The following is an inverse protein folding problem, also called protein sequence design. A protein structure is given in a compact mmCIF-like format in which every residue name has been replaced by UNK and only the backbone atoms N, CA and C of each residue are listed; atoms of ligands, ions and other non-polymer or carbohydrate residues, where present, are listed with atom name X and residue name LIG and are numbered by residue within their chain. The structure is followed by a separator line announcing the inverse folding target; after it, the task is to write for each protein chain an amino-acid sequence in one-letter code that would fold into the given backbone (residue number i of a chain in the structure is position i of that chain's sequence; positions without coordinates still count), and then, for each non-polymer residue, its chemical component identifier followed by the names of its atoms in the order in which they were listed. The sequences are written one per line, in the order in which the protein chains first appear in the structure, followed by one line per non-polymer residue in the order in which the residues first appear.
data_IF_535710607315
#
_entry.id   IF_535710607315
#
_cell.length_a   1.000
_cell.length_b   1.000
_cell.length_c   1.000
_cell.angle_alpha   90.00
_cell.angle_beta   90.00
_cell.angle_gamma   90.00
#
_symmetry.space_group_name_H-M   'P 1'
#
loop_
_entity.id
_entity.type
_entity.pdbx_description
1 polymer ?
#
# COMPACT_ATOMS: atom_id res chain seq x y z
N UNK A 1 -0.60 18.54 -6.68
CA UNK A 1 0.55 18.57 -5.21
C UNK A 1 -0.43 18.31 -3.89
N UNK A 2 -0.84 19.62 -3.96
CA UNK A 2 -1.38 19.20 -2.00
C UNK A 2 -1.98 18.39 -1.86
N UNK A 3 -2.73 17.25 -2.93
CA UNK A 3 -3.67 16.18 -2.41
C UNK A 3 -2.68 15.37 -2.22
N UNK A 4 -1.62 14.81 -3.37
CA UNK A 4 -1.02 14.10 -3.19
C UNK A 4 0.16 14.11 -1.23
N UNK A 5 0.09 15.37 -1.13
CA UNK A 5 0.77 15.08 0.21
C UNK A 5 0.03 14.58 1.42
N UNK A 6 -1.63 14.45 1.14
CA UNK A 6 -2.19 14.00 1.85
C UNK A 6 -2.58 12.19 2.32
N UNK A 7 -2.13 11.53 0.88
CA UNK A 7 -1.86 10.39 1.09
C UNK A 7 -0.81 9.71 1.07
N UNK A 8 -0.86 8.60 1.66
CA UNK A 8 0.35 7.33 2.48
C UNK A 8 0.78 6.81 1.24
N UNK A 9 0.41 6.27 0.24
CA UNK A 9 1.04 5.93 -1.35
C UNK A 9 0.25 6.67 -2.34
N UNK A 10 0.72 6.09 -3.59
CA UNK A 10 0.63 6.99 -4.74
C UNK A 10 0.43 5.65 -5.87
N UNK A 11 -0.62 5.26 -6.87
CA UNK A 11 -1.04 4.14 -7.40
C UNK A 11 -0.78 5.45 -8.83
N UNK A 12 0.58 5.08 -9.73
CA UNK A 12 0.75 5.36 -10.98
C UNK A 12 0.24 5.09 -12.13
N UNK A 13 -1.07 5.34 -12.48
CA UNK A 13 -1.67 4.97 -13.77
C UNK A 13 -0.86 5.22 -14.81
N UNK A 14 -0.40 4.12 -15.85
CA UNK A 14 0.45 4.51 -17.04
C UNK A 14 -0.48 3.91 -18.20
N UNK A 15 -0.57 4.72 -19.46
CA UNK A 15 -0.98 4.38 -20.42
C UNK A 15 -0.36 2.86 -21.18
N UNK A 16 -0.62 1.92 -21.35
CA UNK A 16 0.21 0.91 -22.08
C UNK A 16 -0.67 0.63 -23.05
N UNK A 17 -1.76 1.39 -23.74
CA UNK A 17 -2.47 0.71 -24.92
C UNK A 17 -2.18 1.59 -26.26
N UNK A 18 -2.64 1.59 -27.30
CA UNK A 18 -1.84 1.82 -28.71
C UNK A 18 -4.02 2.36 -28.98
N UNK A 19 -4.14 3.47 -29.21
CA UNK A 19 -5.47 4.02 -29.60
C UNK A 19 -5.58 4.74 -30.45
N UNK A 20 -5.95 4.92 -31.78
CA UNK A 20 -5.83 5.88 -33.06
C UNK A 20 -6.94 7.53 -32.43
N UNK A 21 -7.70 6.66 -31.72
CA UNK A 21 -8.98 8.05 -31.23
C UNK A 21 -8.17 8.68 -30.28
N UNK A 22 -7.27 8.28 -29.36
CA UNK A 22 -6.31 9.37 -28.36
C UNK A 22 -5.37 9.68 -28.52
N UNK A 23 -5.30 10.79 -28.85
CA UNK A 23 -3.72 11.56 -29.00
C UNK A 23 -2.67 11.31 -27.62
N UNK A 24 -1.41 11.29 -27.96
CA UNK A 24 -0.69 11.55 -27.00
C UNK A 24 -0.17 12.61 -27.31
N UNK A 25 0.21 13.63 -25.99
CA UNK A 25 0.61 14.44 -26.19
C UNK A 25 2.42 15.20 -26.75
N UNK A 26 3.45 13.85 -26.71
CA UNK A 26 4.72 13.59 -27.76
C UNK A 26 4.41 12.83 -28.73
N UNK A 27 2.83 12.56 -29.13
CA UNK A 27 2.93 12.06 -30.54
C UNK A 27 3.24 10.40 -30.80
N UNK A 28 3.32 9.72 -29.75
CA UNK A 28 3.90 8.32 -29.50
C UNK A 28 3.97 8.06 -27.96
N UNK A 29 3.07 6.85 -27.58
CA UNK A 29 3.13 5.94 -26.53
C UNK A 29 4.15 5.70 -25.42
N UNK A 30 4.57 6.55 -24.77
CA UNK A 30 5.66 5.65 -23.91
C UNK A 30 5.68 6.18 -22.78
N UNK A 31 5.35 4.75 -21.71
CA UNK A 31 4.89 4.39 -20.82
C UNK A 31 6.05 5.10 -19.46
N UNK A 32 7.16 4.62 -19.88
CA UNK A 32 7.97 4.98 -19.38
C UNK A 32 8.51 6.34 -19.43
N UNK A 33 8.36 7.20 -20.64
CA UNK A 33 8.74 8.50 -20.23
C UNK A 33 7.68 9.37 -19.63
N UNK A 34 6.46 9.05 -20.00
CA UNK A 34 5.14 9.86 -19.00
C UNK A 34 5.24 9.64 -17.48
N UNK A 35 6.13 7.97 -16.89
CA UNK A 35 6.34 7.89 -15.77
C UNK A 35 7.73 8.88 -15.43
N UNK A 36 8.34 9.22 -15.93
CA UNK A 36 10.07 9.74 -16.09
C UNK A 36 9.22 11.33 -15.81
N UNK A 37 8.40 11.43 -16.66
CA UNK A 37 7.75 13.36 -16.64
C UNK A 37 7.08 13.43 -15.19
N UNK A 38 6.21 12.51 -14.97
CA UNK A 38 5.49 12.85 -13.52
C UNK A 38 6.38 12.99 -11.92
N UNK A 39 7.75 11.73 -12.60
CA UNK A 39 8.81 11.62 -11.58
C UNK A 39 9.29 12.99 -11.10
N UNK A 40 9.67 13.30 -12.52
CA UNK A 40 10.55 14.90 -12.15
C UNK A 40 10.03 15.67 -11.40
N UNK A 41 8.31 16.09 -11.88
CA UNK A 41 7.87 16.89 -11.33
C UNK A 41 7.73 17.06 -9.69
N UNK A 42 7.75 15.41 -9.38
CA UNK A 42 7.77 15.54 -8.02
C UNK A 42 9.05 15.83 -7.20
N UNK A 43 9.92 15.33 -8.11
CA UNK A 43 11.77 15.55 -7.87
C UNK A 43 11.69 17.10 -7.32
N UNK A 44 11.43 17.30 -8.14
CA UNK A 44 11.47 19.01 -8.27
C UNK A 44 10.62 20.07 -7.36
N UNK A 45 9.76 19.38 -7.32
CA UNK A 45 8.39 20.04 -6.03
C UNK A 45 9.31 19.83 -4.53
N UNK A 46 9.77 18.62 -4.35
CA UNK A 46 10.67 17.95 -3.18
C UNK A 46 12.27 18.77 -2.61
N UNK A 47 12.51 18.67 -4.47
CA UNK A 47 14.03 19.57 -4.01
C UNK A 47 13.45 21.30 -4.00
N UNK A 48 12.42 21.65 -3.95
CA UNK A 48 12.18 22.92 -3.81
C UNK A 48 11.48 22.95 -2.11
N UNK A 49 11.21 22.38 -1.68
CA UNK A 49 10.80 22.05 -0.53
C UNK A 49 11.80 21.66 0.74
N UNK A 50 13.15 21.05 0.15
CA UNK A 50 13.96 20.59 0.96
C UNK A 50 15.28 22.07 1.10
N UNK A 51 15.05 22.43 0.19
CA UNK A 51 16.55 23.57 0.13
C UNK A 51 15.45 25.12 0.92
N UNK A 52 14.59 25.54 1.13
CA UNK A 52 13.59 25.97 1.83
C UNK A 52 13.92 25.99 3.39
N UNK A 53 14.14 24.10 3.38
CA UNK A 53 13.98 24.42 5.20
C UNK A 53 15.41 24.24 5.92
N UNK A 54 16.18 24.19 5.19
CA UNK A 54 18.07 24.34 5.05
C UNK A 54 18.17 25.18 5.92
N UNK A 55 17.84 26.76 5.34
CA UNK A 55 18.11 27.42 6.28
C UNK A 55 18.02 27.47 8.24
N UNK A 56 16.59 26.77 8.04
CA UNK A 56 15.92 26.74 9.71
C UNK A 56 16.54 25.73 10.28
N UNK A 57 17.14 24.90 10.06
CA UNK A 57 17.74 23.22 10.59
C UNK A 57 19.16 23.94 10.51
N UNK A 58 19.80 24.99 9.65
CA UNK A 58 21.03 25.50 10.21
C UNK A 58 20.84 26.47 11.62
N UNK A 59 20.11 27.46 11.48
CA UNK A 59 19.60 28.02 12.69
C UNK A 59 19.52 27.86 14.43
N UNK A 60 18.60 25.82 13.75
CA UNK A 60 18.59 25.50 15.13
C UNK A 60 19.75 24.77 15.34
N UNK A 61 20.71 24.41 14.44
CA UNK A 61 22.30 23.69 14.60
C UNK A 61 23.39 24.84 15.95
N UNK A 62 23.28 26.15 15.12
CA UNK A 62 23.58 26.87 15.93
C UNK A 62 23.03 27.42 18.06
N UNK A 63 21.85 26.98 17.65
CA UNK A 63 21.29 26.27 19.35
C UNK A 63 21.79 25.06 19.50
N UNK A 64 22.62 24.20 19.32
CA UNK A 64 22.95 23.04 19.67
C UNK A 64 21.83 21.67 19.51
N UNK A 65 20.65 22.50 18.61
CA UNK A 65 20.10 21.36 18.28
C UNK A 65 20.32 19.96 17.58
N UNK A 66 20.53 18.81 18.29
CA UNK A 66 20.69 17.46 17.84
C UNK A 66 19.93 17.03 17.06
N UNK A 67 18.28 16.53 17.12
CA UNK A 67 17.78 16.61 16.18
C UNK A 67 17.63 17.13 14.69
N UNK A 68 17.81 18.58 14.54
CA UNK A 68 18.37 19.81 13.31
C UNK A 68 19.36 19.26 12.80
N UNK A 69 20.64 18.61 13.32
CA UNK A 69 21.48 18.70 13.22
C UNK A 69 21.44 16.93 11.91
N UNK A 70 21.04 15.64 12.76
CA UNK A 70 20.61 14.60 11.97
C UNK A 70 19.58 14.98 10.78
N UNK A 71 18.57 15.57 10.83
CA UNK A 71 17.70 16.14 9.69
C UNK A 71 18.47 16.58 9.06
N UNK A 72 19.56 17.52 8.86
CA UNK A 72 19.99 18.14 8.02
C UNK A 72 21.12 17.34 7.37
N UNK A 73 21.47 16.19 7.89
CA UNK A 73 22.43 15.07 7.07
C UNK A 73 21.61 14.16 6.43
N UNK A 74 20.42 13.96 6.52
CA UNK A 74 18.90 13.11 6.30
C UNK A 74 19.02 14.15 4.82
N UNK A 75 18.60 15.55 4.81
CA UNK A 75 18.24 16.56 3.98
C UNK A 75 19.14 16.32 2.70
N UNK A 76 20.18 16.97 3.01
CA UNK A 76 21.54 16.52 2.16
C UNK A 76 21.98 15.68 1.30
N UNK A 77 21.47 14.54 2.12
CA UNK A 77 21.39 12.73 1.01
C UNK A 77 20.47 13.03 -0.16
N UNK A 78 18.99 13.43 0.83
CA UNK A 78 18.05 13.45 -0.26
C UNK A 78 17.97 14.25 -1.47
N UNK A 79 18.18 15.36 -1.08
CA UNK A 79 18.97 15.88 -2.11
C UNK A 79 19.97 15.67 -3.52
N UNK A 80 21.39 15.07 -3.15
CA UNK A 80 21.93 14.59 -3.85
C UNK A 80 21.08 13.24 -4.75
N UNK A 81 20.31 12.73 -4.15
CA UNK A 81 19.71 11.13 -4.38
C UNK A 81 18.61 12.10 -5.82
N UNK A 82 17.84 13.28 -5.46
CA UNK A 82 17.33 13.56 -6.13
C UNK A 82 17.86 14.38 -7.74
N UNK A 83 18.95 15.45 -7.69
CA UNK A 83 19.81 15.72 -8.04
C UNK A 83 20.34 14.79 -8.89
N UNK A 84 20.71 13.32 -8.42
CA UNK A 84 21.02 12.12 -9.43
C UNK A 84 19.88 11.59 -9.99
N UNK A 85 18.58 11.91 -10.23
CA UNK A 85 17.37 11.82 -11.02
C UNK A 85 16.89 10.33 -10.12
N UNK A 86 17.18 10.33 -8.90
CA UNK A 86 16.64 9.10 -8.42
C UNK A 86 16.01 9.68 -7.04
N UNK A 87 14.81 9.06 -6.78
CA UNK A 87 13.49 9.34 -6.12
C UNK A 87 13.47 9.08 -4.58
N UNK A 88 13.69 9.85 -3.90
CA UNK A 88 13.85 9.83 -2.38
C UNK A 88 13.74 8.37 -1.37
N UNK A 89 12.19 7.95 -1.95
CA UNK A 89 12.44 6.41 -1.36
C UNK A 89 13.51 5.32 -1.40
N UNK A 90 14.52 5.63 -2.43
CA UNK A 90 15.52 4.84 -2.52
C UNK A 90 16.76 4.77 -1.58
N UNK A 91 16.62 5.95 -1.07
CA UNK A 91 17.45 6.41 0.22
C UNK A 91 17.22 5.51 1.50
N UNK A 92 18.80 4.86 1.41
CA UNK A 92 18.73 4.01 2.42
C UNK A 92 19.31 4.70 4.35
N UNK A 93 17.96 3.77 5.09
CA UNK A 93 17.72 4.70 6.38
C UNK A 93 18.87 3.82 7.27
N UNK A 94 19.73 4.26 8.14
CA UNK A 94 20.29 3.11 8.67
C UNK A 94 19.40 2.59 10.31
N UNK A 95 18.57 3.25 10.71
CA UNK A 95 17.79 2.83 11.63
C UNK A 95 16.36 3.26 12.00
N UNK A 96 15.74 2.84 13.01
CA UNK A 96 14.18 3.13 13.14
C UNK A 96 13.52 4.67 13.59
N UNK A 97 14.89 5.07 13.89
CA UNK A 97 15.19 6.64 14.14
C UNK A 97 15.41 7.78 13.06
N UNK A 98 16.36 7.20 12.16
CA UNK A 98 16.35 8.03 11.24
C UNK A 98 14.97 7.69 10.08
N UNK A 99 14.26 6.29 9.99
CA UNK A 99 12.84 6.20 9.21
C UNK A 99 12.41 7.26 9.98
N UNK A 100 11.86 7.31 10.78
CA UNK A 100 11.13 8.34 11.52
C UNK A 100 11.62 10.15 11.24
N UNK A 101 12.44 10.07 10.97
CA UNK A 101 13.01 11.72 10.85
C UNK A 101 12.69 11.80 9.06
N UNK A 102 12.68 10.53 8.53
CA UNK A 102 12.50 10.80 6.79
C UNK A 102 11.12 10.71 6.83
N UNK A 103 10.34 9.94 7.72
CA UNK A 103 8.91 10.28 7.56
C UNK A 103 8.33 11.88 7.41
N UNK A 104 8.92 12.62 9.01
CA UNK A 104 8.87 13.35 9.17
C UNK A 104 9.24 14.87 8.39
N UNK A 105 9.64 14.43 7.08
CA UNK A 105 10.00 15.12 5.11
C UNK A 105 8.86 15.03 5.03
N UNK A 106 8.22 14.34 4.87
CA UNK A 106 6.66 14.66 4.09
C UNK A 106 7.33 14.63 2.69
N UNK A 107 8.26 14.23 2.25
CA UNK A 107 8.03 13.78 0.69
C UNK A 107 7.25 13.38 0.06
N UNK A 108 7.22 13.88 -1.21
CA UNK A 108 6.66 13.32 -2.51
C UNK A 108 7.29 11.89 -2.64
N UNK A 109 7.75 11.96 -3.04
CA UNK A 109 8.98 10.98 -3.99
C UNK A 109 9.35 9.99 -2.74
N UNK A 110 9.28 10.24 -1.79
CA UNK A 110 9.64 9.34 -0.43
C UNK A 110 8.72 8.43 0.14
N UNK A 111 7.35 8.72 -0.98
CA UNK A 111 5.89 7.52 -0.99
C UNK A 111 6.14 6.49 -1.27
N UNK A 112 5.71 5.39 -1.21
CA UNK A 112 5.51 4.39 -1.81
C UNK A 112 4.54 4.17 -2.78
N UNK A 113 5.11 3.44 -4.22
CA UNK A 113 4.26 3.68 -5.51
C UNK A 113 3.96 2.28 -5.99
N UNK A 114 2.80 1.93 -6.59
CA UNK A 114 1.91 1.05 -7.36
C UNK A 114 1.88 1.44 -8.83
N UNK A 115 2.44 0.70 -9.76
CA UNK A 115 2.74 0.91 -11.42
C UNK A 115 1.17 0.54 -11.84
N UNK A 116 0.44 1.26 -12.23
CA UNK A 116 -0.72 0.33 -12.70
C UNK A 116 -0.44 0.32 -14.41
N UNK A 117 -0.51 -0.63 -14.84
CA UNK A 117 -0.33 -0.43 -16.28
C UNK A 117 -1.59 -0.43 -17.02
N UNK A 118 -2.48 0.26 -17.33
CA UNK A 118 -3.94 0.34 -18.55
C UNK A 118 -3.84 0.03 -19.92
N UNK A 119 -4.38 -1.24 -20.17
CA UNK A 119 -3.98 -2.16 -21.55
C UNK A 119 -5.45 -2.44 -22.31
N UNK A 120 -5.08 -2.65 -23.51
CA UNK A 120 -6.61 -2.91 -24.20
C UNK A 120 -6.88 -4.34 -23.27
N UNK A 121 -8.38 -5.08 -24.07
CA UNK A 121 -9.06 -6.17 -23.16
C UNK A 121 -8.69 -6.92 -23.47
N UNK A 122 -8.09 -7.18 -24.68
CA UNK A 122 -7.66 -8.26 -25.35
C UNK A 122 -5.45 -8.85 -24.87
N UNK A 123 -4.75 -8.00 -24.13
CA UNK A 123 -3.96 -8.16 -23.41
C UNK A 123 -4.36 -8.04 -21.93
N UNK A 124 -5.43 -8.45 -21.86
CA UNK A 124 -5.75 -7.52 -19.78
C UNK A 124 -5.19 -8.75 -19.04
N UNK A 125 -5.10 -9.66 -19.39
CA UNK A 125 -4.74 -11.36 -18.70
C UNK A 125 -3.05 -11.33 -18.56
N UNK A 126 -2.17 -10.80 -19.99
CA UNK A 126 -1.13 -11.19 -19.88
C UNK A 126 0.04 -9.86 -20.24
N UNK A 127 -0.43 -9.38 -20.03
CA UNK A 127 0.04 -7.46 -20.62
C UNK A 127 0.77 -7.60 -22.43
N UNK A 128 1.27 -7.00 -22.45
CA UNK A 128 2.14 -5.98 -24.02
C UNK A 128 3.17 -5.86 -23.78
N UNK A 129 4.24 -5.30 -24.56
CA UNK A 129 5.46 -4.47 -24.61
C UNK A 129 6.10 -3.77 -23.56
N UNK A 130 4.43 -2.75 -23.67
CA UNK A 130 4.41 -1.58 -22.62
C UNK A 130 4.22 -1.72 -21.19
N UNK A 131 3.47 -3.13 -21.04
CA UNK A 131 3.45 -3.15 -19.63
C UNK A 131 4.79 -3.78 -19.24
N UNK A 132 5.43 -5.08 -20.23
CA UNK A 132 6.56 -5.41 -19.72
C UNK A 132 7.70 -4.42 -19.50
N UNK A 133 7.78 -3.20 -20.01
CA UNK A 133 8.63 -2.48 -19.55
C UNK A 133 8.44 -1.63 -18.46
N UNK A 134 6.90 -1.16 -18.07
CA UNK A 134 7.43 -0.78 -16.67
C UNK A 134 7.06 -1.89 -15.18
N UNK A 135 6.93 -3.17 -16.05
CA UNK A 135 7.05 -4.24 -14.96
C UNK A 135 8.73 -4.34 -14.21
N UNK A 136 9.44 -4.01 -15.51
CA UNK A 136 11.13 -4.00 -15.28
C UNK A 136 11.54 -3.21 -14.65
N UNK A 137 10.95 -1.24 -14.41
CA UNK A 137 11.09 -0.04 -13.42
C UNK A 137 10.48 -0.53 -12.27
N UNK A 138 9.42 -0.78 -12.28
CA UNK A 138 8.98 -1.20 -11.12
C UNK A 138 9.68 -2.35 -9.86
N UNK A 139 10.10 -3.23 -10.85
CA UNK A 139 11.07 -4.39 -9.86
C UNK A 139 12.73 -3.67 -9.90
N UNK A 140 13.15 -2.98 -10.80
CA UNK A 140 14.40 -1.99 -10.45
C UNK A 140 14.42 -1.02 -8.97
N UNK A 141 12.79 -0.49 -8.86
CA UNK A 141 12.79 0.41 -7.84
C UNK A 141 12.34 -0.44 -6.39
N UNK A 142 11.84 -1.71 -6.38
CA UNK A 142 11.30 -2.46 -5.79
C UNK A 142 9.76 -2.32 -5.19
N UNK A 143 9.03 -1.57 -6.62
CA UNK A 143 7.75 -0.93 -6.63
C UNK A 143 7.00 -1.93 -6.99
N UNK A 144 5.54 -2.45 -6.62
CA UNK A 144 4.71 -3.10 -7.33
C UNK A 144 4.12 -2.80 -8.87
N UNK A 145 3.87 -3.50 -9.65
CA UNK A 145 3.20 -3.58 -11.00
C UNK A 145 1.89 -4.62 -11.36
N UNK A 146 1.18 -3.65 -11.43
CA UNK A 146 -0.77 -4.46 -11.85
C UNK A 146 -0.94 -3.99 -13.02
N UNK A 147 -1.61 -5.10 -14.03
CA UNK A 147 -2.17 -4.77 -15.22
C UNK A 147 -3.91 -4.71 -15.29
N UNK A 148 -4.14 -3.83 -15.68
CA UNK A 148 -5.93 -3.79 -15.59
C UNK A 148 -6.36 -3.36 -17.32
N UNK A 149 -7.11 -3.73 -17.87
CA UNK A 149 -8.08 -3.07 -18.88
C UNK A 149 -9.09 -1.57 -17.88
N UNK A 150 -9.00 -0.79 -18.08
CA UNK A 150 -9.98 0.34 -17.91
C UNK A 150 -11.16 -0.22 -18.44
N UNK A 151 -11.48 -0.45 -19.95
CA UNK A 151 -12.74 -0.26 -20.35
C UNK A 151 -13.40 -1.76 -20.16
N UNK A 152 -12.53 -3.03 -19.63
CA UNK A 152 -13.39 -3.92 -19.34
C UNK A 152 -13.53 -3.61 -17.34
N UNK A 153 -13.26 -3.11 -16.97
CA UNK A 153 -13.88 -2.91 -15.41
C UNK A 153 -14.80 -1.42 -15.95
N UNK A 154 -15.02 -1.06 -16.79
CA UNK A 154 -16.24 0.02 -17.11
C UNK A 154 -17.02 -0.96 -17.47
N UNK A 155 -16.82 -1.77 -18.38
CA UNK A 155 -17.98 -2.99 -18.88
C UNK A 155 -18.76 -3.84 -17.39
N UNK A 156 -17.76 -4.40 -16.84
CA UNK A 156 -18.20 -4.84 -15.34
C UNK A 156 -18.79 -4.15 -14.85
N UNK A 157 -18.74 -2.64 -14.36
CA UNK A 157 -19.53 -1.92 -13.34
C UNK A 157 -20.84 -1.68 -13.71
N UNK A 158 -21.28 -1.87 -15.09
CA UNK A 158 -22.76 -1.81 -15.91
C UNK A 158 -23.43 -3.27 -15.46
N UNK A 159 -22.62 -4.22 -14.97
CA UNK A 159 -23.47 -5.89 -14.97
C UNK A 159 -23.99 -5.93 -13.64
N UNK A 160 -24.95 -6.48 -13.51
CA UNK A 160 -26.00 -6.34 -12.51
C UNK A 160 -25.71 -7.59 -11.43
N UNK A 161 -25.36 -8.52 -11.99
CA UNK A 161 -25.26 -10.06 -11.31
C UNK A 161 -24.00 -10.39 -11.06
N UNK A 162 -23.24 -10.67 -10.11
CA UNK A 162 -22.05 -11.20 -9.70
C UNK A 162 -22.01 -12.59 -10.76
N UNK A 163 -22.93 -13.60 -11.61
CA UNK A 163 -23.00 -14.33 -11.94
C UNK A 163 -22.06 -13.94 -13.26
N UNK A 164 -23.02 -12.93 -14.25
CA UNK A 164 -22.74 -12.36 -15.23
C UNK A 164 -21.19 -11.84 -15.32
N UNK A 165 -20.34 -11.12 -14.17
CA UNK A 165 -19.18 -10.50 -13.92
C UNK A 165 -18.28 -11.74 -14.01
N UNK A 166 -18.73 -13.15 -13.50
CA UNK A 166 -17.80 -13.78 -13.61
C UNK A 166 -17.77 -14.81 -14.49
N UNK A 167 -18.86 -14.68 -15.38
CA UNK A 167 -18.62 -15.41 -17.09
C UNK A 167 -17.82 -14.73 -17.66
N UNK A 168 -18.01 -13.08 -17.56
CA UNK A 168 -17.72 -11.89 -18.83
C UNK A 168 -15.95 -12.24 -18.59
N UNK A 169 -15.77 -12.67 -17.26
CA UNK A 169 -14.34 -12.41 -16.76
C UNK A 169 -13.37 -13.65 -17.03
N UNK A 170 -14.25 -14.58 -17.27
CA UNK A 170 -13.75 -15.86 -17.79
C UNK A 170 -13.50 -16.01 -19.05
N UNK A 171 -14.18 -15.48 -19.94
CA UNK A 171 -14.09 -15.34 -21.28
C UNK A 171 -13.07 -15.00 -21.61
N UNK A 172 -12.45 -13.74 -20.97
CA UNK A 172 -11.21 -12.75 -21.06
C UNK A 172 -10.00 -13.37 -20.48
N UNK A 173 -10.60 -14.85 -19.95
CA UNK A 173 -9.00 -15.05 -19.01
C UNK A 173 -8.69 -14.47 -17.82
N UNK A 174 -9.88 -13.77 -16.57
CA UNK A 174 -9.56 -13.42 -16.30
C UNK A 174 -10.19 -14.21 -14.63
N UNK A 175 -9.56 -14.30 -13.90
CA UNK A 175 -10.32 -14.63 -12.30
C UNK A 175 -10.53 -13.70 -11.74
N UNK A 176 -10.79 -12.53 -11.58
CA UNK A 176 -11.21 -11.68 -11.05
C UNK A 176 -11.08 -9.86 -11.90
N UNK A 177 -11.09 -9.14 -11.01
CA UNK A 177 -11.35 -7.66 -11.85
C UNK A 177 -10.26 -6.98 -11.41
N UNK A 178 -9.14 -5.84 -12.25
CA UNK A 178 -8.28 -5.13 -12.35
C UNK A 178 -8.62 -4.12 -11.11
N UNK A 179 -9.87 -3.89 -10.79
CA UNK A 179 -9.82 -2.62 -9.38
C UNK A 179 -9.63 -3.96 -8.28
N UNK A 180 -9.75 -5.38 -7.90
CA UNK A 180 -10.11 -6.47 -6.98
C UNK A 180 -8.15 -6.01 -7.03
N UNK A 181 -7.82 -6.30 -8.09
CA UNK A 181 -5.96 -6.59 -8.29
C UNK A 181 -5.36 -5.43 -7.41
N UNK A 182 -5.86 -3.81 -7.76
CA UNK A 182 -5.28 -2.52 -7.36
C UNK A 182 -5.41 -2.43 -6.19
N UNK A 183 -7.07 -2.76 -5.14
CA UNK A 183 -6.94 -2.82 -3.86
C UNK A 183 -6.07 -3.65 -2.89
N UNK A 184 -5.91 -5.02 -3.31
CA UNK A 184 -4.71 -5.45 -2.61
C UNK A 184 -3.80 -4.99 -2.80
N UNK A 185 -2.89 -5.22 -3.81
CA UNK A 185 -1.66 -4.69 -3.84
C UNK A 185 -1.73 -3.02 -3.10
N UNK A 186 -2.37 -2.36 -3.13
CA UNK A 186 -2.46 -1.29 -2.23
C UNK A 186 -2.16 -1.46 -1.23
N UNK A 187 -3.36 -2.87 -0.33
CA UNK A 187 -3.08 -2.93 1.00
C UNK A 187 -1.78 -3.16 1.36
N UNK A 188 -0.93 -4.72 0.24
CA UNK A 188 -0.38 -4.61 0.48
C UNK A 188 1.09 -3.47 0.52
N UNK A 189 0.85 -2.56 0.13
CA UNK A 189 2.10 -1.21 -0.31
C UNK A 189 2.02 -0.66 0.81
N UNK A 190 0.36 -0.31 1.60
CA UNK A 190 0.65 0.21 2.95
C UNK A 190 0.57 -0.38 3.69
N UNK A 191 1.42 -1.54 3.52
CA UNK A 191 1.47 -2.46 4.92
C UNK A 191 0.34 -3.09 5.82
N UNK A 192 -0.60 -2.61 5.15
CA UNK A 192 -1.85 -3.33 5.65
C UNK A 192 -2.24 -4.92 5.42
N UNK A 193 -2.65 -5.57 6.58
CA UNK A 193 -3.38 -6.84 6.96
C UNK A 193 -4.62 -6.76 7.84
N UNK A 194 -5.19 -7.87 7.47
CA UNK A 194 -7.00 -7.72 8.29
C UNK A 194 -6.64 -9.16 9.07
N UNK A 195 -7.50 -8.46 10.31
CA UNK A 195 -8.18 -9.66 11.21
C UNK A 195 -9.74 -9.51 11.34
N UNK A 196 -10.18 -10.98 11.59
CA UNK A 196 -11.82 -10.66 11.54
C UNK A 196 -12.19 -11.45 13.26
N UNK A 197 -13.44 -10.50 13.30
CA UNK A 197 -14.06 -10.93 14.30
C UNK A 197 -15.50 -12.00 13.83
N UNK A 198 -15.87 -12.96 14.21
CA UNK A 198 -16.74 -13.80 13.66
C UNK A 198 -17.93 -14.39 15.40
N UNK A 199 -19.33 -14.25 15.01
CA UNK A 199 -20.34 -14.33 15.53
C UNK A 199 -21.55 -14.62 15.09
N UNK A 200 -22.29 -15.38 15.54
CA UNK A 200 -24.19 -15.41 15.38
C UNK A 200 -24.46 -14.27 14.65
N UNK A 201 -24.46 -13.28 15.00
CA UNK A 201 -24.70 -12.07 14.17
C UNK A 201 -24.38 -11.59 13.26
N UNK A 202 -22.60 -11.19 12.94
CA UNK A 202 -22.10 -10.84 12.42
C UNK A 202 -20.56 -11.08 11.87
N UNK A 203 -19.97 -11.07 11.04
CA UNK A 203 -19.03 -11.51 10.76
C UNK A 203 -17.88 -10.13 10.06
N UNK A 204 -16.93 -9.82 10.55
CA UNK A 204 -16.26 -8.27 10.07
C UNK A 204 -14.65 -8.73 10.35
N UNK A 205 -14.68 -7.78 9.05
CA UNK A 205 -13.25 -7.83 8.98
C UNK A 205 -12.85 -6.20 9.82
N UNK A 206 -11.61 -6.39 10.09
CA UNK A 206 -10.41 -5.56 10.87
C UNK A 206 -9.05 -5.34 9.91
N UNK A 207 -8.87 -3.60 9.58
CA UNK A 207 -7.72 -3.59 8.98
C UNK A 207 -6.95 -2.94 10.11
N UNK A 208 -5.35 -3.63 10.12
CA UNK A 208 -4.61 -3.04 11.02
C UNK A 208 -3.40 -2.59 9.91
N UNK A 209 -2.08 -2.57 10.66
CA UNK A 209 -0.59 -2.25 9.78
C UNK A 209 -0.11 -3.61 10.72
N UNK A 210 0.75 -4.26 9.39
CA UNK A 210 1.94 -5.41 9.81
C UNK A 210 2.41 -5.09 11.35
N UNK A 211 2.48 -6.11 12.27
CA UNK A 211 3.41 -5.71 13.17
C UNK A 211 2.80 -5.45 14.65
N UNK A 212 1.20 -5.13 14.09
CA UNK A 212 0.20 -4.50 15.23
C UNK A 212 0.05 -5.61 15.96
N UNK A 213 0.04 -5.61 17.94
CA UNK A 213 0.14 -6.37 18.76
C UNK A 213 -1.36 -6.55 18.81
N UNK A 214 -2.18 -7.96 19.99
CA UNK A 214 -3.57 -7.78 20.33
C UNK A 214 -4.29 -6.81 20.91
N UNK A 215 -3.59 -6.31 21.83
CA UNK A 215 -4.08 -4.97 22.37
C UNK A 215 -4.60 -3.60 21.90
N UNK A 216 -3.56 -3.61 20.69
CA UNK A 216 -3.87 -2.30 19.87
C UNK A 216 -4.59 -3.35 18.04
N UNK A 217 -4.32 -4.00 18.02
CA UNK A 217 -5.75 -4.31 16.97
C UNK A 217 -7.52 -4.54 17.96
N UNK A 218 -7.05 -4.86 19.03
CA UNK A 218 -9.10 -4.20 19.85
C UNK A 218 -9.08 -3.29 19.98
N UNK A 219 -8.19 -2.18 20.01
CA UNK A 219 -8.13 -0.89 20.41
C UNK A 219 -8.84 -0.22 19.19
N UNK A 220 -8.53 -0.91 17.67
CA UNK A 220 -9.57 -0.41 17.12
C UNK A 220 -11.03 -1.28 16.39
N UNK A 221 -11.55 -1.80 17.17
CA UNK A 221 -12.65 -2.13 17.95
C UNK A 221 -13.64 -0.98 18.68
N UNK A 222 -12.74 -0.57 19.65
CA UNK A 222 -13.28 0.44 20.59
C UNK A 222 -11.63 0.76 21.26
N UNK A 223 -11.94 1.76 21.73
CA UNK A 223 -10.25 2.26 22.77
C UNK A 223 -10.59 1.85 23.83
N UNK A 224 -11.49 0.91 24.81
CA UNK A 224 -11.71 0.64 25.85
C UNK A 224 -10.84 -0.84 25.83
N UNK A 225 -11.27 -1.30 24.58
CA UNK A 225 -10.76 -2.83 24.54
C UNK A 225 -9.18 -2.89 24.89
N UNK A 226 -8.42 -2.13 24.28
CA UNK A 226 -7.11 -1.78 24.47
C UNK A 226 -6.92 -1.56 25.64
N UNK A 227 -6.99 -0.95 26.79
CA UNK A 227 -6.97 -0.65 27.97
C UNK A 227 -7.06 -1.65 28.75
N UNK A 228 -8.69 -1.98 28.45
CA UNK A 228 -9.00 -3.04 29.57
C UNK A 228 -8.60 -4.42 29.05
N UNK A 229 -7.68 -4.59 28.08
CA UNK A 229 -7.27 -5.86 27.22
C UNK A 229 -6.91 -6.98 28.01
N UNK A 230 -7.02 -7.86 28.13
CA UNK A 230 -6.60 -9.07 29.41
C UNK A 230 -6.03 -10.52 28.38
N UNK A 231 -6.75 -10.82 27.24
CA UNK A 231 -6.40 -12.23 26.28
C UNK A 231 -7.35 -11.64 25.06
N UNK A 232 -7.02 -12.63 23.64
CA UNK A 232 -7.05 -12.79 22.84
C UNK A 232 -7.54 -13.86 22.74
N UNK A 233 -8.64 -14.76 22.44
CA UNK A 233 -8.74 -16.20 21.90
C UNK A 233 -8.76 -16.01 20.19
N UNK A 234 -7.48 -16.22 19.60
CA UNK A 234 -6.95 -16.75 17.94
C UNK A 234 -7.04 -17.50 17.46
N UNK A 235 -8.05 -17.97 16.30
CA UNK A 235 -7.64 -19.24 15.58
C UNK A 235 -6.97 -18.59 14.12
N UNK A 236 -6.36 -19.33 13.46
CA UNK A 236 -6.16 -19.42 11.82
C UNK A 236 -6.76 -19.16 10.92
N UNK A 237 -7.26 -18.46 10.19
CA UNK A 237 -8.18 -18.59 9.18
C UNK A 237 -8.37 -20.01 8.53
N UNK A 238 -7.34 -20.73 8.21
CA UNK A 238 -7.36 -21.74 7.60
C UNK A 238 -7.77 -22.99 8.65
N UNK A 239 -7.11 -23.09 9.85
CA UNK A 239 -7.93 -23.88 10.99
C UNK A 239 -9.48 -23.60 11.03
N UNK A 240 -9.83 -22.44 11.08
CA UNK A 240 -10.95 -21.97 11.27
C UNK A 240 -12.07 -22.55 10.19
N UNK A 241 -11.84 -22.34 8.99
CA UNK A 241 -12.67 -22.97 7.78
C UNK A 241 -12.74 -24.58 7.90
N UNK A 242 -11.15 -24.77 8.28
CA UNK A 242 -11.25 -26.68 7.44
C UNK A 242 -11.81 -27.23 8.89
N UNK A 243 -11.74 -26.70 10.34
CA UNK A 243 -12.67 -27.24 11.56
C UNK A 243 -14.03 -27.02 11.33
N UNK A 244 -14.75 -26.07 10.62
CA UNK A 244 -16.48 -25.74 10.58
C UNK A 244 -16.29 -24.77 11.82
N UNK A 245 -15.49 -23.69 11.93
CA UNK A 245 -15.79 -22.75 12.73
C UNK A 245 -15.22 -23.14 14.27
N UNK A 246 -15.71 -22.15 15.13
CA UNK A 246 -15.37 -21.99 16.60
C UNK A 246 -15.34 -23.08 17.04
N UNK A 247 -16.25 -24.18 17.25
CA UNK A 247 -16.54 -25.03 17.69
C UNK A 247 -15.18 -26.19 17.86
N UNK A 248 -15.02 -26.32 16.62
CA UNK A 248 -14.08 -27.47 16.03
C UNK A 248 -13.06 -26.62 16.12
N UNK A 249 -12.67 -25.82 15.98
CA UNK A 249 -11.55 -25.15 15.91
C UNK A 249 -10.55 -25.26 17.44
N UNK A 250 -11.76 -25.32 18.74
CA UNK A 250 -11.14 -25.26 19.95
C UNK A 250 -11.18 -26.48 20.51
N UNK A 251 -12.22 -27.56 19.81
CA UNK A 251 -12.43 -28.92 20.06
C UNK A 251 -11.07 -29.56 19.82
N UNK A 252 -10.59 -29.44 18.57
CA UNK A 252 -9.24 -29.77 17.85
C UNK A 252 -7.84 -29.13 18.73
N UNK A 253 -8.31 -28.16 19.51
CA UNK A 253 -6.74 -27.12 20.15
C UNK A 253 -6.03 -26.43 19.29
N UNK A 254 -7.22 -26.31 18.65
CA UNK A 254 -6.57 -25.00 17.65
C UNK A 254 -6.85 -23.71 17.91
N UNK A 255 -7.66 -23.45 19.00
CA UNK A 255 -7.88 -22.00 19.37
C UNK A 255 -6.88 -21.67 20.55
N UNK A 256 -5.99 -20.48 20.20
CA UNK A 256 -5.22 -20.38 21.24
C UNK A 256 -5.95 -19.14 22.16
N UNK A 257 -4.95 -18.87 23.16
CA UNK A 257 -5.33 -17.56 23.92
C UNK A 257 -3.73 -16.69 23.90
N UNK A 258 -4.29 -15.81 23.52
CA UNK A 258 -2.69 -14.53 23.35
C UNK A 258 -2.42 -14.11 23.96
N UNK A 259 -1.25 -13.00 24.38
CA UNK A 259 -0.99 -12.35 25.32
C UNK A 259 -0.75 -10.94 24.80
N UNK A 260 -0.76 -10.25 25.46
CA UNK A 260 -0.10 -9.08 25.22
C UNK A 260 0.42 -8.38 24.04
N UNK A 261 1.67 -9.51 24.00
CA UNK A 261 3.06 -9.33 22.99
C UNK A 261 2.27 -10.38 21.71
N UNK A 262 1.40 -10.72 21.60
CA UNK A 262 1.25 -11.59 20.50
C UNK A 262 0.97 -10.36 19.05
N UNK A 263 1.56 -10.92 18.18
CA UNK A 263 1.74 -9.91 17.22
C UNK A 263 0.55 -10.60 15.81
N UNK A 264 -0.79 -9.52 15.97
CA UNK A 264 -1.56 -10.47 15.17
C UNK A 264 -1.39 -10.81 13.79
N UNK A 265 -1.38 -12.46 12.92
CA UNK A 265 -1.35 -12.42 12.21
C UNK A 265 -2.42 -12.23 10.42
N UNK A 266 -2.13 -11.86 9.92
CA UNK A 266 -3.39 -12.02 8.30
C UNK A 266 -4.37 -13.17 8.63
N UNK A 267 -5.22 -12.57 8.22
CA UNK A 267 -6.40 -13.93 8.62
C UNK A 267 -6.95 -13.97 9.63
N UNK A 268 -6.48 -14.23 10.61
CA UNK A 268 -6.73 -13.80 12.10
C UNK A 268 -8.35 -13.79 12.89
N UNK A 269 -8.65 -14.89 13.53
CA UNK A 269 -9.92 -14.89 13.94
C UNK A 269 -10.22 -14.64 15.40
N UNK A 270 -10.33 -13.47 15.88
CA UNK A 270 -10.38 -13.36 17.28
C UNK A 270 -11.51 -13.14 17.88
N UNK A 271 -11.09 -13.04 19.14
CA UNK A 271 -12.29 -12.57 19.98
C UNK A 271 -11.81 -12.29 21.75
N UNK A 272 -11.65 -10.58 21.47
CA UNK A 272 -10.94 -9.94 22.93
C UNK A 272 -11.81 -10.43 23.85
N UNK A 273 -11.16 -10.35 25.06
CA UNK A 273 -11.71 -10.47 26.74
C UNK A 273 -10.63 -9.03 27.03
N UNK A 274 -11.88 -8.10 27.66
CA UNK A 274 -11.27 -7.62 28.25
C UNK A 274 -12.19 -7.06 29.73
N UNK A 275 -11.44 -6.19 30.82
CA UNK A 275 -12.28 -5.75 31.98
C UNK A 275 -12.77 -4.59 31.74
N UNK A 276 -13.67 -4.58 32.19
CA UNK A 276 -14.83 -2.89 32.01
C UNK A 276 -14.04 -1.69 33.53
#
# INVERSE_FOLDING_TARGET
MGNIREVDAVVHVLRCFEDDDVTHVDGKIDPIADAETVETELMLADLDSLNKRIPNLERRIRGQDKEAKAILGLVQRVITLLEEGLMARTLERADAEEERLFEGLQLLTGKPVLYVCNVDEGVAANGNEFSAKVAKKAEAEGAGCVIISAAIEAEISQMDSDAEKREFLADMGLEETGLARIIRAGYQLLGLQTYFTAGPKEARAWTITKGTRAPQAAGVIHTDFEKGFIRAETTAFADYIALGGEHGAKDAGKMRLEGKDYVVQDGDIMMFRFAN
#
